data_IF_324579142183
#
_entry.id   IF_324579142183
#
_cell.length_a   1.000
_cell.length_b   1.000
_cell.length_c   1.000
_cell.angle_alpha   90.00
_cell.angle_beta   90.00
_cell.angle_gamma   90.00
#
_symmetry.space_group_name_H-M   'P 1'
#
loop_
_entity.id
_entity.type
_entity.pdbx_description
1 polymer ?
#
# COMPACT_ATOMS: atom_id res chain seq x y z
N UNK A 1 -17.27 1.57 16.80
CA UNK A 1 -16.35 2.06 17.15
C UNK A 1 -14.97 1.90 17.15
N UNK A 2 -14.50 0.84 17.13
CA UNK A 2 -12.83 0.30 17.70
C UNK A 2 -11.50 1.14 17.36
N UNK A 3 -12.04 1.74 15.56
CA UNK A 3 -11.18 2.39 15.15
C UNK A 3 -11.17 3.62 15.60
N UNK A 4 -12.49 4.17 16.07
CA UNK A 4 -12.29 5.68 16.97
C UNK A 4 -11.64 5.98 18.02
N UNK A 5 -11.65 4.85 18.90
CA UNK A 5 -11.04 4.51 20.29
C UNK A 5 -9.32 4.35 19.87
N UNK A 6 -9.14 3.61 19.06
CA UNK A 6 -7.73 3.66 18.76
C UNK A 6 -7.26 4.72 17.94
N UNK A 7 -7.92 5.93 17.23
CA UNK A 7 -7.50 7.20 16.46
C UNK A 7 -7.25 8.20 17.93
N UNK A 8 -8.21 7.92 18.98
CA UNK A 8 -8.18 8.90 20.01
C UNK A 8 -6.86 8.63 20.91
N UNK A 9 -6.53 7.22 20.98
CA UNK A 9 -5.61 6.69 21.56
C UNK A 9 -4.38 6.99 21.18
N UNK A 10 -4.42 7.10 19.76
CA UNK A 10 -3.15 7.14 19.03
C UNK A 10 -2.82 8.81 19.30
N UNK A 11 -3.55 9.80 18.91
CA UNK A 11 -3.17 10.89 19.37
C UNK A 11 -3.33 11.53 20.68
N UNK A 12 -3.77 11.00 21.68
CA UNK A 12 -3.00 10.93 22.68
C UNK A 12 -1.78 11.03 23.60
N UNK A 13 -1.91 9.63 22.90
CA UNK A 13 0.09 8.87 22.92
C UNK A 13 0.83 10.20 22.45
N UNK A 14 0.19 9.92 20.89
CA UNK A 14 1.07 11.01 19.73
C UNK A 14 1.44 12.96 20.57
N UNK A 15 0.17 13.48 21.25
CA UNK A 15 0.40 14.72 22.03
C UNK A 15 0.96 14.28 23.38
N UNK A 16 1.28 13.63 23.57
CA UNK A 16 2.08 13.52 24.98
C UNK A 16 3.34 13.46 24.43
N UNK A 17 4.00 12.72 23.52
CA UNK A 17 5.16 12.87 23.12
C UNK A 17 5.79 13.72 22.51
N UNK A 18 4.68 14.31 22.03
CA UNK A 18 5.24 15.74 20.67
C UNK A 18 5.01 16.82 21.68
N UNK A 19 4.47 17.10 23.15
CA UNK A 19 4.62 17.95 23.68
C UNK A 19 6.02 18.61 24.29
N UNK A 20 6.97 17.71 24.13
CA UNK A 20 8.28 17.74 24.49
C UNK A 20 9.03 18.82 23.42
N UNK A 21 8.19 18.57 22.21
CA UNK A 21 8.93 18.93 20.83
C UNK A 21 8.31 19.87 20.36
N UNK A 22 8.95 21.57 20.30
CA UNK A 22 8.75 22.56 20.26
C UNK A 22 9.11 22.55 17.72
N UNK A 23 7.98 22.94 17.26
CA UNK A 23 7.80 23.10 15.92
C UNK A 23 8.93 23.33 15.37
N UNK A 24 9.86 24.52 15.97
CA UNK A 24 11.06 24.92 15.23
C UNK A 24 12.07 23.61 15.45
N UNK A 25 12.15 22.54 16.29
CA UNK A 25 13.18 21.74 16.70
C UNK A 25 12.48 20.61 14.90
N UNK A 26 11.41 20.64 14.58
CA UNK A 26 10.80 19.67 13.61
C UNK A 26 11.49 20.26 11.89
N UNK A 27 11.30 21.58 12.09
CA UNK A 27 11.20 22.66 11.01
C UNK A 27 13.32 22.08 10.50
N UNK A 28 14.25 22.62 11.76
CA UNK A 28 15.32 21.99 11.56
C UNK A 28 15.90 20.81 11.65
N UNK A 29 14.69 19.82 11.95
CA UNK A 29 15.20 18.53 11.56
C UNK A 29 15.21 17.78 10.07
N UNK A 30 13.59 18.60 9.67
CA UNK A 30 13.56 18.26 8.13
C UNK A 30 14.54 19.14 7.08
N UNK A 31 14.73 20.20 7.44
CA UNK A 31 15.83 20.81 6.74
C UNK A 31 17.50 19.87 6.89
N UNK A 32 17.65 19.66 7.91
CA UNK A 32 18.84 18.83 8.05
C UNK A 32 19.17 17.24 7.41
N UNK A 33 17.64 16.71 6.58
CA UNK A 33 17.81 15.75 6.13
C UNK A 33 18.50 15.77 4.36
N UNK A 34 20.03 15.06 4.77
CA UNK A 34 20.40 14.95 3.39
C UNK A 34 19.65 14.79 2.53
N UNK A 35 19.89 15.29 0.70
CA UNK A 35 19.19 14.83 -0.81
C UNK A 35 19.15 13.60 -1.05
N UNK A 36 20.37 12.99 -0.51
CA UNK A 36 20.29 12.27 -0.98
C UNK A 36 19.85 11.01 0.23
N UNK A 37 19.18 11.29 1.19
CA UNK A 37 18.46 10.04 1.72
C UNK A 37 16.96 10.36 1.02
N UNK A 38 16.68 11.33 0.68
CA UNK A 38 15.00 12.01 0.08
C UNK A 38 15.03 11.01 -0.89
N UNK A 39 15.92 11.15 -2.22
CA UNK A 39 16.03 10.10 -3.11
C UNK A 39 16.34 8.57 -3.35
N UNK A 40 17.08 8.08 -2.39
CA UNK A 40 17.23 6.88 -1.09
C UNK A 40 15.50 6.29 -0.86
N UNK A 41 14.73 7.63 -0.35
CA UNK A 41 13.49 7.15 0.16
C UNK A 41 12.55 6.92 -1.17
N UNK A 42 12.78 7.96 -2.23
CA UNK A 42 12.25 7.41 -3.39
C UNK A 42 11.90 6.68 -4.30
N UNK A 43 13.40 6.04 -4.20
CA UNK A 43 14.03 4.87 -4.85
C UNK A 43 13.22 3.47 -4.49
N UNK A 44 13.51 3.83 -2.74
CA UNK A 44 12.95 2.43 -2.01
C UNK A 44 11.03 2.91 -2.45
N UNK A 45 10.68 3.80 -1.82
CA UNK A 45 9.22 3.49 -2.27
C UNK A 45 8.87 3.16 -3.53
N UNK A 46 9.49 3.56 -4.76
CA UNK A 46 9.28 3.01 -6.54
C UNK A 46 9.69 1.78 -6.72
N UNK A 47 10.32 1.04 -5.53
CA UNK A 47 10.72 -0.47 -5.63
C UNK A 47 9.52 -0.80 -4.99
N UNK A 48 9.08 -0.65 -3.85
CA UNK A 48 7.78 -1.19 -3.02
C UNK A 48 6.59 -1.30 -4.13
N UNK A 49 6.48 -0.19 -4.47
CA UNK A 49 5.20 -0.54 -5.83
C UNK A 49 5.77 -1.00 -6.64
N UNK A 50 7.04 -1.29 -7.20
CA UNK A 50 6.93 -2.31 -8.76
C UNK A 50 6.76 -3.60 -7.93
N UNK A 51 7.32 -3.79 -6.69
CA UNK A 51 6.96 -5.55 -6.22
C UNK A 51 5.96 -5.53 -6.16
N UNK A 52 4.77 -4.52 -5.54
CA UNK A 52 3.44 -4.51 -5.79
C UNK A 52 2.30 -4.92 -7.35
N UNK A 53 3.40 -4.25 -7.90
CA UNK A 53 2.49 -4.66 -9.50
C UNK A 53 2.64 -6.03 -9.85
N UNK A 54 4.02 -6.63 -9.40
CA UNK A 54 4.01 -7.60 -9.94
C UNK A 54 3.69 -9.00 -9.06
N UNK A 55 3.00 -8.53 -7.48
CA UNK A 55 2.44 -9.60 -7.05
C UNK A 55 1.22 -9.47 -8.27
N UNK A 56 -0.07 -8.56 -8.41
CA UNK A 56 -1.27 -8.59 -8.89
C UNK A 56 -0.67 -9.35 -10.38
N UNK A 57 0.61 -9.25 -11.28
CA UNK A 57 1.10 -10.30 -12.10
C UNK A 57 0.65 -11.81 -11.94
N UNK A 58 1.50 -12.12 -10.92
CA UNK A 58 2.05 -13.04 -10.79
C UNK A 58 0.38 -13.88 -10.21
N UNK A 59 -0.30 -12.84 -9.40
CA UNK A 59 -1.83 -13.57 -8.97
C UNK A 59 -2.57 -13.79 -10.24
N UNK A 60 -2.40 -12.56 -11.37
CA UNK A 60 -3.45 -13.37 -12.26
C UNK A 60 -2.87 -14.39 -12.94
N UNK A 61 -1.51 -14.43 -13.50
CA UNK A 61 -0.68 -15.50 -14.20
C UNK A 61 -1.21 -17.03 -13.22
N UNK A 62 -1.24 -16.82 -11.92
CA UNK A 62 -1.95 -17.97 -11.24
C UNK A 62 -3.16 -18.20 -11.03
N UNK A 63 -4.08 -17.41 -11.19
CA UNK A 63 -5.77 -17.38 -12.03
C UNK A 63 -6.08 -18.04 -13.38
N UNK A 64 -4.90 -17.85 -14.13
CA UNK A 64 -4.83 -18.38 -15.54
C UNK A 64 -5.14 -16.83 -16.38
N UNK A 65 -5.34 -15.62 -15.92
CA UNK A 65 -5.79 -14.54 -16.51
C UNK A 65 -4.90 -14.11 -17.34
N UNK A 66 -4.69 -13.88 -18.95
CA UNK A 66 -3.10 -13.27 -19.33
C UNK A 66 -3.93 -11.57 -19.29
N UNK A 67 -3.29 -10.76 -18.92
CA UNK A 67 -3.44 -9.50 -19.07
C UNK A 67 -2.00 -9.00 -19.45
N UNK A 68 -1.61 -8.02 -20.17
CA UNK A 68 -0.66 -7.22 -20.74
C UNK A 68 0.20 -6.16 -19.59
N UNK A 69 1.12 -6.51 -18.96
CA UNK A 69 1.88 -5.62 -17.91
C UNK A 69 1.68 -4.46 -17.79
N UNK A 70 1.42 -3.79 -19.12
CA UNK A 70 1.23 -2.25 -18.56
C UNK A 70 -0.12 -1.74 -17.70
N UNK A 71 -1.30 -2.33 -18.45
CA UNK A 71 -2.56 -2.51 -17.72
C UNK A 71 -2.63 -3.04 -16.54
N UNK A 72 -1.97 -4.26 -15.85
CA UNK A 72 -1.69 -5.19 -14.75
C UNK A 72 -1.05 -3.60 -13.44
N UNK A 73 0.27 -2.99 -14.24
CA UNK A 73 0.64 -2.12 -13.32
C UNK A 73 0.35 -1.11 -12.99
N UNK A 74 -0.78 -0.34 -14.22
CA UNK A 74 -1.21 0.67 -14.10
C UNK A 74 -2.32 0.36 -13.16
N UNK A 75 -3.34 -0.54 -12.96
CA UNK A 75 -4.39 -0.99 -12.34
C UNK A 75 -4.18 -1.69 -10.79
N UNK A 76 -2.77 -1.99 -10.52
CA UNK A 76 -2.48 -1.99 -9.38
C UNK A 76 -1.64 -0.91 -9.06
N UNK A 77 -0.66 0.03 -9.43
CA UNK A 77 -0.66 1.27 -8.99
C UNK A 77 -1.75 1.91 -8.47
N UNK A 78 -2.66 2.53 -9.32
CA UNK A 78 -3.36 3.63 -8.69
C UNK A 78 -4.62 2.67 -7.70
N UNK A 79 -4.84 1.11 -8.00
CA UNK A 79 -5.20 0.38 -6.41
C UNK A 79 -5.04 0.74 -4.97
N UNK A 80 -3.54 0.61 -5.40
CA UNK A 80 -2.43 0.52 -4.04
C UNK A 80 -2.47 1.97 -3.44
N UNK A 81 -2.18 3.37 -4.73
CA UNK A 81 -2.21 4.51 -4.49
C UNK A 81 -3.71 5.11 -3.23
N UNK A 82 -4.75 4.59 -4.24
CA UNK A 82 -5.67 4.74 -3.50
C UNK A 82 -5.93 4.07 -2.24
N UNK A 83 -5.95 2.73 -2.21
CA UNK A 83 -5.91 2.00 -1.27
C UNK A 83 -4.96 2.04 0.11
N UNK A 84 -3.68 2.86 -0.05
CA UNK A 84 -3.11 2.82 0.99
C UNK A 84 -3.27 4.93 1.35
N UNK A 85 -3.75 5.54 0.81
CA UNK A 85 -4.53 7.17 1.36
C UNK A 85 -5.33 7.36 1.69
N UNK A 86 -6.59 6.47 1.13
CA UNK A 86 -7.99 6.82 1.10
C UNK A 86 -8.09 5.59 1.98
N UNK A 87 -8.44 5.77 3.28
CA UNK A 87 -9.08 4.83 4.10
C UNK A 87 -10.48 3.96 3.56
N UNK A 88 -10.33 2.44 4.15
CA UNK A 88 -10.82 1.77 3.74
C UNK A 88 -10.94 1.46 2.26
N UNK A 89 -9.37 0.47 2.19
CA UNK A 89 -8.35 -0.10 1.48
C UNK A 89 -9.28 -0.40 0.55
N UNK A 90 -10.36 -1.63 1.20
CA UNK A 90 -11.43 -2.59 0.57
C UNK A 90 -12.56 -2.07 -0.64
N UNK A 91 -12.91 -0.73 -0.39
CA UNK A 91 -14.28 0.10 -0.62
C UNK A 91 -13.09 0.32 -2.21
N UNK A 92 -12.16 1.06 -1.63
CA UNK A 92 -11.38 2.41 -2.56
C UNK A 92 -10.43 1.26 -3.49
N UNK A 93 -9.72 0.62 -2.92
CA UNK A 93 -8.66 0.59 -3.91
C UNK A 93 -8.95 -1.20 -4.55
N UNK A 94 -9.56 -1.69 -4.04
CA UNK A 94 -10.53 -2.73 -4.41
C UNK A 94 -11.65 -2.25 -5.47
N UNK A 95 -12.65 -1.28 -4.84
CA UNK A 95 -13.28 -0.59 -5.91
C UNK A 95 -12.75 -0.65 -7.39
N UNK A 96 -11.70 0.45 -7.04
CA UNK A 96 -11.21 0.81 -8.80
C UNK A 96 -10.48 -0.07 -9.02
N UNK A 97 -9.96 -1.55 -8.33
CA UNK A 97 -9.02 -2.63 -9.63
C UNK A 97 -10.13 -3.24 -9.82
N UNK A 98 -11.70 -3.55 -8.99
CA UNK A 98 -12.62 -4.01 -9.82
C UNK A 98 -12.98 -3.05 -11.05
N UNK A 99 -13.02 -2.31 -10.90
CA UNK A 99 -13.50 -0.82 -12.04
C UNK A 99 -12.69 -0.93 -13.46
N UNK A 100 -11.95 -1.19 -13.14
CA UNK A 100 -10.28 -1.27 -14.42
C UNK A 100 -10.28 -2.68 -14.93
N UNK A 101 -10.30 -3.64 -13.97
CA UNK A 101 -10.50 -4.91 -14.30
C UNK A 101 -11.78 -5.71 -15.14
N UNK A 102 -13.00 -5.01 -14.09
CA UNK A 102 -14.10 -5.30 -15.18
C UNK A 102 -14.34 -4.81 -16.58
N UNK A 103 -13.70 -3.92 -16.88
CA UNK A 103 -13.75 -3.08 -18.01
C UNK A 103 -12.84 -3.64 -18.96
N UNK A 104 -12.06 -4.72 -18.33
CA UNK A 104 -11.26 -5.86 -19.21
C UNK A 104 -11.99 -7.35 -19.30
N UNK A 105 -13.34 -7.73 -18.47
CA UNK A 105 -14.06 -9.27 -18.41
C UNK A 105 -13.57 -9.70 -17.32
N UNK A 106 -12.85 -9.43 -16.28
CA UNK A 106 -12.75 -9.88 -14.93
C UNK A 106 -14.17 -9.44 -14.29
N UNK A 107 -13.99 -10.81 -13.20
CA UNK A 107 -14.86 -10.80 -12.73
C UNK A 107 -14.86 -9.96 -11.25
N UNK A 108 -16.14 -10.17 -10.22
CA UNK A 108 -15.49 -9.41 -8.60
C UNK A 108 -14.68 -10.09 -8.01
N UNK A 109 -15.18 -11.85 -8.33
CA UNK A 109 -14.49 -12.99 -7.57
C UNK A 109 -12.82 -13.28 -8.48
N UNK A 110 -13.00 -12.80 -9.36
CA UNK A 110 -11.24 -12.70 -9.95
C UNK A 110 -10.27 -11.51 -9.21
N UNK A 111 -10.98 -10.45 -8.69
CA UNK A 111 -10.45 -9.26 -8.30
C UNK A 111 -10.21 -9.53 -6.65
N UNK A 112 -11.26 -10.13 -6.14
CA UNK A 112 -11.25 -10.81 -4.66
C UNK A 112 -9.86 -11.78 -4.49
N UNK A 113 -9.69 -12.67 -5.45
CA UNK A 113 -8.86 -13.64 -5.20
C UNK A 113 -7.82 -13.00 -5.49
N UNK A 114 -7.67 -12.30 -6.39
CA UNK A 114 -6.00 -11.34 -6.43
C UNK A 114 -5.76 -10.96 -5.09
N UNK A 115 -6.32 -10.20 -4.79
CA UNK A 115 -6.59 -9.52 -3.27
C UNK A 115 -6.18 -10.23 -2.14
N UNK A 116 -6.58 -11.48 -2.22
CA UNK A 116 -6.40 -12.97 -1.17
C UNK A 116 -5.02 -12.93 -1.06
N UNK A 117 -4.93 -13.50 -2.68
CA UNK A 117 -3.54 -13.81 -2.92
C UNK A 117 -2.02 -13.02 -2.48
N UNK A 118 -2.59 -11.71 -2.79
CA UNK A 118 -1.73 -10.50 -2.63
C UNK A 118 -0.86 -10.45 -0.89
N UNK A 119 -2.76 -10.40 -0.45
CA UNK A 119 -2.19 -10.49 1.31
C UNK A 119 -1.79 -11.95 1.57
N UNK A 120 -2.13 -13.18 1.27
CA UNK A 120 -0.88 -14.33 1.36
C UNK A 120 0.48 -13.87 1.40
N UNK A 121 0.66 -13.68 0.13
CA UNK A 121 1.76 -13.76 -0.25
C UNK A 121 2.85 -12.40 0.35
N UNK A 122 2.00 -11.63 0.81
CA UNK A 122 2.41 -10.67 1.74
C UNK A 122 3.12 -10.69 2.92
N UNK A 123 1.85 -11.46 3.98
CA UNK A 123 1.68 -12.22 4.99
C UNK A 123 3.02 -13.11 5.42
N UNK A 124 2.89 -14.15 4.58
CA UNK A 124 4.04 -15.03 4.13
C UNK A 124 4.96 -14.56 4.07
N UNK A 125 5.76 -13.66 3.00
CA UNK A 125 6.92 -13.12 2.66
C UNK A 125 7.57 -12.25 4.48
N UNK A 126 6.57 -11.35 4.80
CA UNK A 126 6.71 -10.70 6.20
C UNK A 126 7.00 -11.77 7.25
N UNK A 127 6.45 -12.77 7.61
CA UNK A 127 6.83 -13.40 8.60
C UNK A 127 7.88 -14.59 8.16
N UNK A 128 8.28 -14.86 6.91
CA UNK A 128 9.62 -15.65 6.72
C UNK A 128 10.95 -14.50 6.76
N UNK A 129 10.45 -13.19 6.31
CA UNK A 129 11.41 -11.80 6.88
C UNK A 129 11.81 -11.45 8.65
N UNK A 130 10.52 -12.03 9.01
CA UNK A 130 10.93 -11.86 10.31
C UNK A 130 11.27 -13.22 11.17
N UNK A 131 11.51 -13.64 10.95
CA UNK A 131 12.22 -14.99 11.21
C UNK A 131 11.44 -16.10 12.52
N UNK A 132 9.76 -16.13 11.89
CA UNK A 132 8.42 -16.54 12.51
C UNK A 132 8.37 -17.93 12.17
#
# INVERSE_FOLDING_TARGET
>A
MLPLVLLALAFIVMRHELHELRGVDVARGLSSIPRERIVLAVVCAACNYLALTLYDVLALKHLGRRLPYRQVGFTAFVGYAFGHNIGMSFLTGGGVRYRLYSARGLTALDVAQVGTFNALTFWVGLLAVAGV
#
